data_IF_425601120736
#
_entry.id   IF_425601120736
#
_cell.length_a   1.000
_cell.length_b   1.000
_cell.length_c   1.000
_cell.angle_alpha   90.00
_cell.angle_beta   90.00
_cell.angle_gamma   90.00
#
_symmetry.space_group_name_H-M   'P 1'
#
loop_
_entity.id
_entity.type
_entity.pdbx_description
1 polymer ?
#
# COMPACT_ATOMS: atom_id res chain seq x y z
N UNK A 1 -3.71 8.68 -1.24
CA UNK A 1 -3.33 7.46 -0.55
C UNK A 1 -1.60 7.19 -0.43
N UNK A 2 -1.71 5.95 -0.78
CA UNK A 2 -0.41 5.69 -1.43
C UNK A 2 1.27 5.94 -2.21
N UNK A 3 0.90 6.44 -3.07
CA UNK A 3 1.65 6.77 -3.89
C UNK A 3 2.56 7.90 -3.19
N UNK A 4 1.92 9.24 -2.62
CA UNK A 4 2.74 9.92 -1.80
C UNK A 4 3.64 9.47 -0.38
N UNK A 5 3.55 8.31 -0.18
CA UNK A 5 4.34 7.66 0.64
C UNK A 5 5.01 7.06 0.25
N UNK A 6 5.44 6.66 -0.87
CA UNK A 6 6.29 5.71 -1.80
C UNK A 6 6.08 4.46 -1.67
N UNK A 7 4.49 4.08 -1.89
CA UNK A 7 4.00 2.67 -1.76
C UNK A 7 3.00 3.17 -3.33
N UNK A 8 4.45 2.55 -4.11
CA UNK A 8 3.54 2.19 -5.57
C UNK A 8 2.86 1.50 -6.15
N UNK A 9 1.17 1.43 -6.35
CA UNK A 9 0.30 0.51 -6.83
C UNK A 9 -0.28 -0.20 -8.12
N UNK A 10 -0.57 -1.38 -8.42
CA UNK A 10 -1.33 -1.32 -9.73
C UNK A 10 -2.57 -1.66 -9.40
N UNK A 11 -3.45 -0.50 -9.71
CA UNK A 11 -4.93 -0.93 -9.64
C UNK A 11 -5.29 -2.30 -10.12
N UNK A 12 -6.76 -2.98 -10.05
CA UNK A 12 -7.09 -3.92 -10.63
C UNK A 12 -8.60 -3.54 -10.69
N UNK A 13 -9.25 -3.56 -11.86
CA UNK A 13 -10.55 -3.35 -11.86
C UNK A 13 -11.72 -4.51 -11.51
N UNK A 14 -11.27 -5.64 -11.88
CA UNK A 14 -11.92 -7.24 -11.52
C UNK A 14 -11.40 -7.96 -10.82
N UNK A 15 -11.05 -8.50 -9.94
CA UNK A 15 -12.28 -7.93 -8.66
C UNK A 15 -11.24 -6.22 -8.33
N UNK A 16 -12.04 -5.60 -8.08
CA UNK A 16 -11.66 -4.22 -7.50
C UNK A 16 -10.17 -4.45 -6.03
N UNK A 17 -9.65 -3.93 -6.84
CA UNK A 17 -8.07 -4.27 -5.75
C UNK A 17 -7.31 -3.96 -6.13
N UNK A 18 -6.16 -3.33 -5.31
CA UNK A 18 -4.40 -3.04 -5.15
C UNK A 18 -3.23 -4.09 -4.72
N UNK A 19 -2.56 -3.65 -6.36
CA UNK A 19 -1.24 -5.03 -6.13
C UNK A 19 -0.24 -4.06 -5.37
N UNK A 20 0.68 -4.51 -4.67
CA UNK A 20 1.24 -3.55 -4.38
C UNK A 20 3.01 -4.68 -4.16
N UNK A 21 4.30 -3.98 -3.87
CA UNK A 21 5.47 -5.18 -3.51
C UNK A 21 5.66 -5.26 -2.33
N UNK A 22 6.05 -6.70 -1.70
CA UNK A 22 6.13 -6.78 -0.68
C UNK A 22 7.03 -6.17 0.04
N UNK A 23 7.25 -5.67 1.64
CA UNK A 23 8.28 -4.94 1.51
C UNK A 23 9.48 -5.97 2.07
N UNK A 24 11.00 -5.91 2.35
CA UNK A 24 11.94 -6.57 2.43
C UNK A 24 11.80 -6.53 3.93
N UNK A 25 11.74 -5.68 4.89
CA UNK A 25 11.85 -5.81 6.22
C UNK A 25 10.95 -4.78 6.82
N UNK A 26 10.88 -5.00 8.35
CA UNK A 26 9.77 -4.57 9.77
C UNK A 26 9.78 -3.27 9.44
N UNK A 27 10.54 -2.37 9.03
CA UNK A 27 10.27 -0.73 8.71
C UNK A 27 9.40 -0.50 7.63
N UNK A 28 9.63 -1.43 6.31
CA UNK A 28 8.82 -1.40 5.40
C UNK A 28 7.33 -1.72 5.42
N UNK A 29 7.33 -2.77 6.32
CA UNK A 29 5.81 -3.50 7.19
C UNK A 29 5.40 -2.29 7.68
N UNK A 30 5.89 -1.63 8.75
CA UNK A 30 5.23 -0.52 9.40
C UNK A 30 4.78 0.53 8.54
N UNK A 31 5.16 0.70 7.66
CA UNK A 31 5.19 1.99 6.51
C UNK A 31 4.12 1.60 5.69
N UNK A 32 3.71 0.63 5.33
CA UNK A 32 2.83 0.32 4.92
C UNK A 32 1.27 -0.01 5.19
N UNK A 33 1.31 -0.37 6.62
CA UNK A 33 0.72 -0.23 7.76
C UNK A 33 -0.60 0.81 8.04
N UNK A 34 0.76 1.26 8.46
CA UNK A 34 0.41 2.97 8.36
C UNK A 34 -0.59 4.09 7.32
N UNK A 35 0.34 3.19 6.18
CA UNK A 35 -0.53 4.20 4.86
C UNK A 35 -1.73 3.54 4.23
N UNK A 36 -2.12 2.39 5.05
CA UNK A 36 -3.41 1.41 4.39
C UNK A 36 -4.27 2.19 5.55
N UNK A 37 -3.97 2.02 6.73
CA UNK A 37 -4.92 2.90 8.04
C UNK A 37 -5.58 3.92 7.54
N UNK A 38 -4.68 5.02 7.29
CA UNK A 38 -4.61 6.24 6.51
C UNK A 38 -5.54 6.78 5.24
N UNK A 39 -5.56 5.38 4.59
CA UNK A 39 -5.99 5.86 3.11
C UNK A 39 -7.60 5.09 3.10
N UNK A 40 -8.07 4.45 4.61
CA UNK A 40 -9.01 4.24 4.84
C UNK A 40 -9.95 4.45 5.64
N UNK A 41 -9.37 5.67 6.53
CA UNK A 41 -9.96 6.21 7.28
C UNK A 41 -10.32 7.61 6.37
#
# INVERSE_FOLDING_TARGET
>A
ALARRGILVRLLDEPPAVRFGLPGDEAGWRRLETALAEAAA
#
